data_IF_792648046872
#
_entry.id   IF_792648046872
#
_cell.length_a   1.000
_cell.length_b   1.000
_cell.length_c   1.000
_cell.angle_alpha   90.00
_cell.angle_beta   90.00
_cell.angle_gamma   90.00
#
_symmetry.space_group_name_H-M   'P 1'
#
loop_
_entity.id
_entity.type
_entity.pdbx_description
1 polymer ?
#
# COMPACT_ATOMS: atom_id res chain seq x y z
N UNK A 1 -8.05 -21.41 -1.87
CA UNK A 1 -6.58 -20.70 -2.05
C UNK A 1 -7.28 -19.47 -1.38
N UNK A 2 -6.72 -18.68 -0.11
CA UNK A 2 -7.39 -17.87 0.62
C UNK A 2 -6.65 -16.19 -0.09
N UNK A 3 -6.69 -15.46 0.06
CA UNK A 3 -5.79 -14.33 -1.16
C UNK A 3 -6.48 -13.03 0.15
N UNK A 4 -5.16 -12.57 0.75
CA UNK A 4 -5.03 -11.04 1.37
C UNK A 4 -4.87 -9.97 0.57
N UNK A 5 -5.74 -8.95 0.45
CA UNK A 5 -5.31 -7.66 -0.54
C UNK A 5 -4.92 -6.37 0.31
N UNK A 6 -4.28 -5.49 -0.11
CA UNK A 6 -3.86 -4.50 0.44
C UNK A 6 -3.52 -3.34 -0.45
N UNK A 7 -4.49 -2.14 -0.29
CA UNK A 7 -4.31 -1.20 -1.29
C UNK A 7 -3.89 0.07 -0.63
N UNK A 8 -2.80 0.44 -1.12
CA UNK A 8 -1.88 1.41 -0.74
C UNK A 8 -0.92 2.67 -2.31
N UNK A 9 -0.66 3.51 -1.82
CA UNK A 9 0.01 4.25 -2.82
C UNK A 9 1.34 4.37 -2.50
N UNK A 10 2.14 3.49 -1.69
CA UNK A 10 3.29 3.61 -1.15
C UNK A 10 4.34 4.64 -1.71
N UNK A 11 3.68 5.81 -0.93
CA UNK A 11 4.19 6.77 -1.34
C UNK A 11 5.40 8.05 -0.22
N UNK A 12 6.68 7.34 0.26
CA UNK A 12 7.30 5.85 -0.04
C UNK A 12 6.55 4.49 0.53
N UNK A 13 6.56 3.04 0.35
CA UNK A 13 6.98 2.13 1.39
C UNK A 13 7.54 2.30 2.58
N UNK A 14 6.70 1.68 3.77
CA UNK A 14 6.82 2.03 5.15
C UNK A 14 6.86 1.72 5.98
N UNK A 15 7.41 1.13 7.46
CA UNK A 15 7.20 -0.43 8.16
C UNK A 15 5.77 -0.55 8.55
N UNK A 16 4.86 0.37 8.42
CA UNK A 16 3.80 -0.04 8.79
C UNK A 16 2.96 -0.57 7.55
N UNK A 17 3.60 -0.29 6.38
CA UNK A 17 2.72 -1.14 5.17
C UNK A 17 3.20 -2.58 5.92
N UNK A 18 4.63 -3.03 5.46
CA UNK A 18 5.12 -4.44 6.19
C UNK A 18 4.76 -5.08 7.26
N UNK A 19 4.21 -4.36 8.44
CA UNK A 19 3.51 -4.82 9.28
C UNK A 19 2.25 -5.66 8.76
N UNK A 20 1.26 -4.00 7.79
CA UNK A 20 0.24 -5.23 7.10
C UNK A 20 0.13 -6.01 6.20
N UNK A 21 1.53 -6.05 5.48
CA UNK A 21 1.85 -7.37 4.74
C UNK A 21 2.13 -8.60 5.95
N UNK A 22 2.64 -8.69 6.61
CA UNK A 22 2.91 -9.19 7.34
C UNK A 22 1.41 -10.10 8.53
N UNK A 23 0.47 -9.42 8.90
CA UNK A 23 -0.32 -10.22 8.77
C UNK A 23 -1.20 -10.40 7.47
N UNK A 24 -1.34 -10.11 6.67
CA UNK A 24 -2.21 -10.82 5.69
C UNK A 24 -1.39 -12.20 5.48
N UNK A 25 0.07 -11.94 5.23
CA UNK A 25 0.41 -13.20 5.02
C UNK A 25 0.18 -14.56 6.28
N UNK A 26 0.30 -14.39 7.44
CA UNK A 26 -0.36 -14.56 8.50
C UNK A 26 -1.66 -15.68 8.26
N UNK A 27 -2.45 -15.10 7.34
CA UNK A 27 -3.61 -15.77 7.42
C UNK A 27 -3.92 -15.86 5.70
N UNK A 28 -3.13 -15.75 5.03
CA UNK A 28 -3.69 -16.19 4.13
C UNK A 28 -2.55 -17.19 3.02
N UNK A 29 -3.20 -17.67 1.58
CA UNK A 29 -2.38 -18.79 0.89
C UNK A 29 -1.46 -17.56 0.02
N UNK A 30 -1.98 -16.49 -0.34
CA UNK A 30 -1.53 -15.53 -1.38
C UNK A 30 -1.76 -13.96 -0.61
N UNK A 31 -1.03 -12.73 -0.90
CA UNK A 31 -1.09 -11.87 -0.69
C UNK A 31 -1.03 -10.80 -2.08
N UNK A 32 -2.31 -9.73 -2.62
CA UNK A 32 -1.86 -8.43 -3.68
C UNK A 32 -1.71 -7.40 -3.08
N UNK A 33 -0.97 -6.98 -3.57
CA UNK A 33 -0.94 -5.28 -3.18
C UNK A 33 -1.08 -4.85 -4.37
N UNK A 34 -1.74 -4.07 -4.28
CA UNK A 34 -2.28 -3.08 -5.13
C UNK A 34 -1.69 -1.44 -4.77
N UNK A 35 -0.89 -0.96 -5.84
CA UNK A 35 -0.24 -0.09 -5.97
C UNK A 35 -1.07 1.46 -6.44
N UNK A 36 -2.05 1.82 -5.84
CA UNK A 36 -3.05 3.26 -6.34
C UNK A 36 -2.47 4.16 -7.01
N UNK A 37 -3.22 5.14 -7.52
CA UNK A 37 -2.58 5.67 -7.95
C UNK A 37 -0.96 5.70 -9.19
N UNK A 38 -0.96 5.14 -9.62
CA UNK A 38 -0.20 4.44 -10.64
C UNK A 38 0.18 5.52 -11.76
N UNK A 39 -0.82 6.17 -12.20
CA UNK A 39 -0.98 6.61 -13.17
C UNK A 39 -0.68 8.46 -12.92
N UNK A 40 -0.45 8.99 -11.63
CA UNK A 40 -0.71 10.11 -11.22
C UNK A 40 0.84 10.37 -10.84
N UNK A 41 1.69 11.75 -11.11
CA UNK A 41 2.78 12.41 -10.68
C UNK A 41 2.39 13.94 -10.06
N UNK A 42 2.14 13.97 -9.00
CA UNK A 42 1.84 15.20 -8.65
C UNK A 42 1.91 15.86 -7.04
N UNK A 43 1.84 16.70 -6.30
CA UNK A 43 1.53 16.83 -4.91
C UNK A 43 1.55 15.64 -3.83
N UNK A 44 0.35 15.41 -4.22
CA UNK A 44 -0.34 13.90 -3.34
C UNK A 44 0.14 12.87 -4.03
N UNK A 45 1.14 12.59 -4.92
CA UNK A 45 1.74 11.31 -5.28
C UNK A 45 3.31 11.96 -5.79
N UNK A 46 4.21 12.18 -5.46
CA UNK A 46 5.60 12.82 -5.26
C UNK A 46 6.67 12.07 -6.47
N UNK A 47 6.24 10.59 -5.78
CA UNK A 47 7.26 9.01 -5.98
C UNK A 47 6.41 8.54 -7.35
N UNK A 48 7.55 8.77 -8.21
CA UNK A 48 6.76 8.34 -9.62
C UNK A 48 6.89 6.37 -9.17
N UNK A 49 6.15 5.74 -10.20
CA UNK A 49 5.15 4.38 -9.86
C UNK A 49 6.47 3.42 -10.21
N UNK A 50 7.41 3.83 -10.96
CA UNK A 50 8.28 2.61 -11.58
C UNK A 50 9.63 2.46 -10.04
N UNK A 51 9.38 3.97 -9.47
CA UNK A 51 10.54 3.63 -8.18
C UNK A 51 9.79 3.25 -6.72
N UNK A 52 8.69 3.38 -6.87
CA UNK A 52 7.01 2.70 -5.88
C UNK A 52 7.65 1.04 -5.83
N UNK A 53 7.29 0.69 -6.88
CA UNK A 53 7.34 -0.46 -7.47
C UNK A 53 8.74 -1.31 -7.11
N UNK A 54 10.09 -1.08 -7.28
CA UNK A 54 11.08 -1.43 -7.11
C UNK A 54 11.16 -1.03 -5.56
N UNK A 55 11.30 -0.20 -4.87
CA UNK A 55 11.21 0.00 -3.50
C UNK A 55 10.15 -1.07 -3.02
N UNK A 56 9.50 -1.33 -2.96
CA UNK A 56 7.97 -1.98 -2.47
C UNK A 56 8.51 -3.97 -2.97
N UNK A 57 8.90 -3.81 -4.20
CA UNK A 57 9.57 -5.42 -4.39
C UNK A 57 10.95 -5.80 -3.38
N UNK A 58 11.93 -5.03 -3.63
CA UNK A 58 13.31 -4.51 -2.44
C UNK A 58 12.86 -5.10 -1.22
N UNK A 59 11.91 -4.35 -1.05
CA UNK A 59 11.40 -3.74 0.63
C UNK A 59 10.75 -5.71 0.69
N UNK A 60 9.96 -5.90 0.27
CA UNK A 60 9.19 -7.31 0.34
C UNK A 60 9.76 -8.60 0.37
N UNK A 61 10.61 -8.34 -0.58
CA UNK A 61 11.91 -9.54 -1.03
C UNK A 61 13.10 -9.57 0.01
N UNK A 62 13.59 -8.60 0.83
CA UNK A 62 14.19 -8.39 2.08
C UNK A 62 13.35 -8.84 3.32
N UNK A 63 12.33 -8.43 3.47
CA UNK A 63 11.58 -8.74 4.72
C UNK A 63 10.97 -9.86 4.93
N UNK A 64 10.28 -10.33 3.64
CA UNK A 64 9.59 -11.45 3.61
C UNK A 64 10.39 -12.98 2.48
N UNK A 65 11.30 -12.51 2.70
CA UNK A 65 12.41 -14.01 1.46
C UNK A 65 11.60 -15.38 1.60
N UNK A 66 11.46 -15.85 2.60
CA UNK A 66 10.60 -17.31 2.27
C UNK A 66 9.07 -16.70 1.77
N UNK A 67 8.36 -16.39 1.86
CA UNK A 67 7.01 -15.75 1.31
C UNK A 67 6.71 -15.04 -0.09
N UNK A 68 8.34 -14.67 -0.42
CA UNK A 68 7.94 -13.89 -1.46
C UNK A 68 7.45 -14.16 -2.68
N UNK A 69 7.17 -15.48 -3.47
CA UNK A 69 6.67 -15.94 -4.19
C UNK A 69 4.80 -15.84 -4.03
N UNK A 70 4.54 -15.87 -2.61
CA UNK A 70 3.69 -15.51 -2.14
C UNK A 70 2.46 -14.02 -2.68
N UNK A 71 3.14 -13.05 -2.83
CA UNK A 71 2.92 -11.45 -2.88
C UNK A 71 3.02 -11.34 -4.30
N UNK A 72 1.92 -10.47 -5.21
CA UNK A 72 1.56 -10.13 -5.77
C UNK A 72 1.70 -8.82 -5.80
N UNK A 73 2.81 -7.23 -6.28
CA UNK A 73 2.57 -6.21 -6.46
C UNK A 73 1.92 -5.83 -7.31
N UNK A 74 0.88 -5.18 -7.84
CA UNK A 74 0.47 -4.74 -9.13
C UNK A 74 -0.09 -2.92 -8.85
N UNK A 75 0.72 -2.37 -9.94
CA UNK A 75 0.24 -1.22 -10.06
C UNK A 75 -1.28 -1.15 -10.08
N UNK A 76 -1.72 -0.35 -10.43
CA UNK A 76 -3.82 0.16 -10.12
C UNK A 76 -3.41 1.26 -10.66
N UNK A 77 -3.78 2.00 -12.05
CA UNK A 77 -4.20 3.62 -12.12
C UNK A 77 -5.58 4.24 -11.15
N UNK A 78 -5.47 5.23 -10.74
CA UNK A 78 -6.92 5.81 -10.51
C UNK A 78 -8.20 5.69 -11.09
N UNK A 79 -9.43 5.77 -11.19
CA UNK A 79 -10.62 5.39 -11.98
C UNK A 79 -10.58 7.11 -12.80
N UNK A 80 -10.65 7.99 -12.02
CA UNK A 80 -10.82 9.35 -11.91
C UNK A 80 -9.73 10.10 -11.73
N UNK A 81 -9.33 11.50 -12.10
CA UNK A 81 -8.86 12.37 -11.91
C UNK A 81 -8.08 13.03 -10.09
N UNK A 82 -9.45 12.80 -9.28
CA UNK A 82 -9.40 12.98 -8.20
C UNK A 82 -9.31 11.56 -6.94
N UNK A 83 -9.56 11.99 -5.55
CA UNK A 83 -10.05 10.86 -5.10
C UNK A 83 -11.26 10.34 -4.76
N UNK A 84 -11.67 8.87 -5.41
CA UNK A 84 -12.85 9.00 -5.71
C UNK A 84 -13.11 7.85 -4.35
N UNK A 85 -14.45 8.02 -3.99
CA UNK A 85 -15.04 7.47 -3.13
C UNK A 85 -16.04 6.31 -2.88
N UNK A 86 -16.63 6.66 -4.51
CA UNK A 86 -17.86 5.68 -5.25
C UNK A 86 -17.70 3.99 -5.09
N UNK A 87 -19.26 4.08 -5.45
CA UNK A 87 -19.37 2.57 -5.15
C UNK A 87 -18.66 1.96 -6.45
N UNK A 88 -18.78 2.87 -7.90
CA UNK A 88 -17.95 2.86 -9.27
C UNK A 88 -16.25 2.37 -8.65
N UNK A 89 -15.84 3.23 -7.97
CA UNK A 89 -14.10 2.68 -7.39
C UNK A 89 -14.43 1.21 -6.90
N UNK A 90 -15.04 1.05 -6.12
CA UNK A 90 -14.89 -0.24 -5.36
C UNK A 90 -15.50 -1.32 -6.45
N UNK A 91 -16.25 -1.10 -7.37
CA UNK A 91 -16.58 -1.98 -8.14
C UNK A 91 -15.27 -2.29 -9.61
N UNK A 92 -14.36 -1.30 -9.40
CA UNK A 92 -13.05 -1.29 -10.23
C UNK A 92 -12.25 -2.03 -9.73
N UNK A 93 -11.92 -1.30 -8.37
CA UNK A 93 -11.14 -2.62 -7.26
C UNK A 93 -11.61 -3.91 -7.07
N UNK A 94 -12.51 -4.12 -7.06
CA UNK A 94 -13.15 -5.52 -6.86
C UNK A 94 -12.69 -6.50 -8.14
N UNK A 95 -12.94 -5.92 -9.56
CA UNK A 95 -12.58 -6.40 -10.94
C UNK A 95 -11.70 -6.20 -11.08
N UNK A 96 -10.33 -5.72 -10.47
CA UNK A 96 -9.07 -5.57 -10.70
C UNK A 96 -8.79 -7.11 -10.20
N UNK A 97 -8.81 -7.10 -8.58
CA UNK A 97 -8.60 -8.44 -7.70
C UNK A 97 -9.01 -9.21 -8.49
N UNK A 98 -10.39 -9.36 -8.55
CA UNK A 98 -11.08 -10.93 -9.34
C UNK A 98 -10.04 -11.60 -10.60
N UNK A 99 -9.85 -9.64 -11.67
CA UNK A 99 -9.23 -10.31 -12.93
C UNK A 99 -7.22 -10.95 -12.40
N UNK A 100 -6.86 -10.72 -11.32
CA UNK A 100 -5.53 -10.99 -11.06
C UNK A 100 -5.75 -12.00 -10.52
N UNK A 101 -6.25 -12.48 -9.55
CA UNK A 101 -6.04 -13.38 -8.22
C UNK A 101 -7.22 -14.45 -8.59
N UNK A 102 -7.82 -14.11 -9.55
CA UNK A 102 -9.05 -15.21 -10.16
C UNK A 102 -9.66 -15.86 -9.24
N UNK A 103 -10.08 -15.00 -8.07
CA UNK A 103 -10.58 -15.86 -6.82
C UNK A 103 -11.66 -14.73 -6.82
N UNK A 104 -13.08 -14.90 -6.46
CA UNK A 104 -13.99 -13.75 -6.15
C UNK A 104 -14.53 -13.47 -4.79
N UNK A 105 -13.76 -14.29 -4.01
CA UNK A 105 -13.83 -14.17 -2.16
C UNK A 105 -12.57 -13.35 -2.07
N UNK A 106 -12.45 -12.64 -0.56
CA UNK A 106 -10.72 -12.56 -0.42
C UNK A 106 -10.89 -11.48 0.95
N UNK A 107 -9.80 -10.96 1.81
CA UNK A 107 -9.96 -9.93 2.73
C UNK A 107 -9.11 -9.36 2.43
N UNK A 108 -9.85 -7.91 2.86
CA UNK A 108 -8.81 -6.25 2.83
C UNK A 108 -8.59 -6.08 3.80
N UNK A 109 -7.21 -5.96 4.18
CA UNK A 109 -6.25 -5.47 5.00
C UNK A 109 -6.24 -3.99 5.18
N UNK A 110 -6.52 -3.48 5.98
CA UNK A 110 -6.37 -1.79 6.40
C UNK A 110 -5.67 -1.51 7.66
N UNK A 111 -5.05 -0.68 7.97
CA UNK A 111 -4.38 0.24 9.11
C UNK A 111 -5.91 1.73 10.00
N UNK A 112 -5.57 1.71 11.27
CA UNK A 112 -6.47 2.82 11.71
C UNK A 112 -6.43 4.15 10.82
N UNK A 113 -7.70 4.72 10.79
CA UNK A 113 -7.91 5.54 9.95
C UNK A 113 -7.89 5.55 8.83
N UNK A 114 -8.06 4.76 8.19
CA UNK A 114 -8.87 4.18 7.05
C UNK A 114 -10.23 3.68 6.51
N UNK A 115 -10.87 3.79 7.50
CA UNK A 115 -12.01 2.69 7.84
C UNK A 115 -12.89 3.20 6.51
N UNK A 116 -12.58 4.73 5.63
CA UNK A 116 -13.24 4.63 4.48
C UNK A 116 -13.30 3.56 3.44
N UNK A 117 -12.41 2.77 3.71
CA UNK A 117 -12.07 2.00 2.47
C UNK A 117 -13.73 0.99 1.90
N UNK A 118 -14.16 0.47 3.28
CA UNK A 118 -15.95 -0.03 3.90
C UNK A 118 -16.38 0.32 2.73
N UNK A 119 -16.76 1.63 2.85
CA UNK A 119 -17.82 2.59 1.90
C UNK A 119 -17.62 2.76 0.49
N UNK A 120 -16.68 2.46 -0.06
CA UNK A 120 -16.12 2.29 -1.48
C UNK A 120 -16.81 0.66 -2.02
N UNK A 121 -17.62 0.10 -1.35
CA UNK A 121 -17.58 -1.17 -1.88
C UNK A 121 -19.30 -1.26 -2.18
N UNK A 122 -20.08 -1.55 -2.79
CA UNK A 122 -21.52 -2.13 -2.64
C UNK A 122 -21.56 -3.20 -1.52
N UNK A 123 -22.76 -2.86 -0.91
CA UNK A 123 -23.69 -3.73 0.56
C UNK A 123 -23.17 -5.17 -0.03
N UNK A 124 -23.76 -5.54 -1.16
CA UNK A 124 -23.93 -6.61 -1.96
C UNK A 124 -22.72 -7.47 -2.04
N UNK A 125 -21.82 -6.72 -2.46
CA UNK A 125 -20.35 -7.02 -2.64
C UNK A 125 -19.34 -7.34 -0.93
N UNK A 126 -19.91 -6.84 -0.48
CA UNK A 126 -19.44 -6.49 0.95
C UNK A 126 -19.58 -7.94 2.11
N UNK A 127 -20.99 -7.95 1.64
CA UNK A 127 -21.68 -9.31 2.68
C UNK A 127 -21.45 -10.62 2.12
N UNK A 128 -20.66 -10.65 0.54
CA UNK A 128 -20.82 -11.78 -0.12
C UNK A 128 -19.59 -12.14 -0.43
N UNK A 129 -18.33 -11.22 -0.63
CA UNK A 129 -17.06 -11.68 -1.10
C UNK A 129 -15.82 -10.51 -0.87
N UNK A 130 -16.16 -9.51 -0.03
CA UNK A 130 -15.19 -8.64 0.77
C UNK A 130 -15.26 -9.20 2.26
N UNK A 131 -14.09 -9.44 3.11
CA UNK A 131 -13.81 -9.34 4.58
C UNK A 131 -12.81 -8.31 4.68
N UNK A 132 -12.97 -7.50 5.66
CA UNK A 132 -11.75 -6.37 5.89
C UNK A 132 -11.50 -7.08 7.70
N UNK A 133 -10.27 -6.70 7.37
CA UNK A 133 -9.50 -6.60 8.72
C UNK A 133 -8.66 -5.17 9.21
N UNK A 134 -9.33 -4.94 10.32
CA UNK A 134 -7.87 -3.71 10.92
C UNK A 134 -7.18 -4.71 11.08
N UNK A 135 -5.59 -3.72 11.02
CA UNK A 135 -4.01 -4.11 11.44
C UNK A 135 -4.42 -2.56 12.58
N UNK A 136 -4.52 -3.21 13.78
CA UNK A 136 -4.74 -2.10 14.59
C UNK A 136 -3.03 -1.71 15.00
N UNK A 137 -2.54 -0.48 14.98
CA UNK A 137 -1.04 0.06 14.73
C UNK A 137 -0.61 -0.16 16.18
N UNK A 138 0.29 -1.63 16.22
CA UNK A 138 1.19 -1.77 17.04
C UNK A 138 2.14 -0.38 17.50
N UNK A 139 2.90 -0.75 18.50
CA UNK A 139 3.58 0.74 19.54
C UNK A 139 4.37 0.92 18.54
N UNK A 140 5.25 0.50 17.35
CA UNK A 140 6.51 0.36 16.13
C UNK A 140 5.86 1.37 15.45
N UNK A 141 4.44 1.15 14.93
CA UNK A 141 3.73 1.84 13.89
C UNK A 141 3.04 3.22 14.06
N UNK A 142 2.99 3.63 15.41
CA UNK A 142 2.33 4.83 16.06
C UNK A 142 2.40 5.60 15.31
N UNK A 143 1.43 6.32 14.78
CA UNK A 143 1.69 7.75 13.71
C UNK A 143 2.36 7.47 12.79
N UNK A 144 2.96 6.24 12.48
CA UNK A 144 3.42 6.44 10.59
C UNK A 144 2.61 6.48 9.36
N UNK A 145 3.38 7.42 8.55
CA UNK A 145 2.51 7.53 7.58
C UNK A 145 3.37 8.27 6.28
N UNK A 146 2.97 7.65 5.25
CA UNK A 146 3.37 8.22 4.29
C UNK A 146 3.79 9.78 4.17
N UNK A 147 2.70 10.68 4.13
CA UNK A 147 3.06 11.97 4.70
C UNK A 147 3.94 12.47 5.51
N UNK A 148 4.18 12.01 6.65
CA UNK A 148 5.48 11.81 7.63
C UNK A 148 6.44 11.36 7.44
N UNK A 149 7.13 10.45 6.61
CA UNK A 149 8.08 9.51 5.55
C UNK A 149 8.54 10.97 4.56
N UNK A 150 7.56 10.77 3.89
CA UNK A 150 8.01 12.40 3.27
C UNK A 150 8.42 13.43 4.08
N UNK A 151 8.36 13.72 4.84
CA UNK A 151 8.36 15.30 5.73
C UNK A 151 9.98 14.90 6.48
N UNK A 152 9.85 13.42 7.20
CA UNK A 152 11.41 13.25 7.39
C UNK A 152 12.45 13.33 6.19
N UNK A 153 12.20 12.50 5.36
CA UNK A 153 13.08 12.65 4.62
C UNK A 153 13.25 13.89 3.27
N UNK A 154 12.51 15.26 3.21
CA UNK A 154 12.81 16.67 3.34
C UNK A 154 13.83 17.08 3.81
N UNK A 155 13.54 16.61 5.18
CA UNK A 155 14.23 17.23 6.67
C UNK A 155 15.09 16.39 7.07
N UNK A 156 16.15 15.82 6.32
CA UNK A 156 16.93 14.81 6.82
C UNK A 156 17.14 13.81 8.03
N UNK A 157 15.47 13.65 8.54
CA UNK A 157 15.64 13.02 10.21
C UNK A 157 16.37 11.65 9.55
N UNK A 158 17.19 11.50 9.37
CA UNK A 158 17.92 10.34 9.35
C UNK A 158 17.63 9.18 10.56
N UNK A 159 17.73 9.79 11.88
CA UNK A 159 17.55 8.49 13.00
C UNK A 159 15.94 7.82 12.85
N UNK A 160 15.19 9.03 12.50
CA UNK A 160 13.48 8.82 12.34
C UNK A 160 13.41 7.97 11.42
N UNK A 161 14.01 7.92 9.83
CA UNK A 161 14.00 7.50 8.64
C UNK A 161 14.21 5.75 9.09
N UNK A 162 15.63 5.71 9.81
CA UNK A 162 16.11 4.36 10.01
C UNK A 162 15.41 3.18 10.82
N UNK A 163 13.90 4.11 12.05
CA UNK A 163 13.78 3.65 12.56
C UNK A 163 11.77 3.01 11.44
N UNK A 164 12.12 3.87 10.46
CA UNK A 164 10.21 4.30 10.28
C UNK A 164 10.46 3.24 8.86
N UNK A 165 11.33 2.97 8.10
CA UNK A 165 11.12 2.33 6.57
C UNK A 165 12.16 1.71 6.74
N UNK A 166 11.56 0.55 5.21
CA UNK A 166 13.16 -0.85 4.74
C UNK A 166 14.66 0.07 4.43
N UNK A 167 15.46 -0.82 4.08
CA UNK A 167 16.57 -0.41 3.43
C UNK A 167 16.36 -0.07 2.06
N UNK A 168 15.44 -1.00 1.49
CA UNK A 168 15.09 -0.44 0.04
C UNK A 168 14.65 1.46 -0.29
N UNK A 169 13.89 1.73 0.48
CA UNK A 169 13.71 3.23 0.80
C UNK A 169 15.39 4.19 1.79
N UNK A 170 15.55 3.63 2.49
CA UNK A 170 17.44 4.34 2.89
C UNK A 170 17.91 4.57 1.57
N UNK A 171 18.59 3.89 0.99
CA UNK A 171 19.24 3.68 -0.38
C UNK A 171 19.15 4.56 -1.17
N UNK A 172 17.79 5.50 -1.70
CA UNK A 172 17.02 5.84 -2.38
C UNK A 172 16.59 7.21 -1.92
N UNK A 173 17.21 7.38 -0.65
CA UNK A 173 16.77 9.04 -0.16
C UNK A 173 17.28 10.17 -0.97
N UNK A 174 18.67 10.35 -1.55
CA UNK A 174 18.89 11.31 -1.74
C UNK A 174 18.00 11.67 -3.90
N UNK A 175 17.52 10.59 -4.17
CA UNK A 175 16.06 10.85 -5.29
C UNK A 175 14.85 10.91 -4.79
N UNK A 176 14.73 10.34 -3.71
CA UNK A 176 13.38 10.59 -3.26
C UNK A 176 12.91 12.47 -2.61
N UNK A 177 14.20 12.76 -1.97
CA UNK A 177 14.15 13.71 -1.85
C UNK A 177 13.68 15.15 -3.32
N UNK A 178 14.43 14.85 -4.02
CA UNK A 178 14.45 15.68 -5.23
C UNK A 178 12.95 15.57 -5.94
N UNK A 179 12.19 14.26 -6.04
CA UNK A 179 11.29 14.60 -6.48
C UNK A 179 10.02 14.69 -5.81
N UNK A 180 9.87 14.78 -4.17
CA UNK A 180 9.29 15.39 -3.43
C UNK A 180 9.28 16.53 -3.06
N UNK A 181 10.40 17.62 -3.43
CA UNK A 181 10.73 18.70 -3.16
C UNK A 181 10.53 19.44 -4.93
N UNK A 182 10.24 18.42 -5.49
CA UNK A 182 10.06 19.51 -6.87
C UNK A 182 8.34 19.58 -7.04
N UNK A 183 7.41 19.04 -6.03
CA UNK A 183 6.51 19.19 -5.68
C UNK A 183 5.49 20.07 -4.37
N UNK A 184 6.84 20.51 -4.01
CA UNK A 184 6.27 21.30 -2.38
C UNK A 184 6.09 22.32 -2.79
#
# INVERSE_FOLDING_TARGET
MSVGVIIARLQPIHNGHLELIRQALKENDQVLILVGSADKLNKRNPIPINLRLEMAEEAVKETFPEDFEKICIVPLDDLTDESDNSHDWGFYLYSAVVGIMKVPEFTIYYSDGFEIIMLWFPPFITKRYISFKLNARGAISNNLSATRVRKMIVENNEESLNKSVPNAVLKKLPILSQFIKAFE
#
